data_IF_947666324210
#
_entry.id   IF_947666324210
#
_cell.length_a   1.000
_cell.length_b   1.000
_cell.length_c   1.000
_cell.angle_alpha   90.00
_cell.angle_beta   90.00
_cell.angle_gamma   90.00
#
_symmetry.space_group_name_H-M   'P 1'
#
loop_
_entity.id
_entity.type
_entity.pdbx_description
1 polymer ?
#
# COMPACT_ATOMS: atom_id res chain seq x y z
N UNK A 1 37.00 7.15 -3.83
CA UNK A 1 35.80 6.23 -3.89
C UNK A 1 35.93 4.91 -2.26
N UNK A 2 34.81 4.97 -1.49
CA UNK A 2 34.55 4.30 -0.29
C UNK A 2 34.10 2.90 -0.91
N UNK A 3 34.77 2.12 -0.16
CA UNK A 3 33.96 0.40 -1.12
C UNK A 3 33.17 0.41 -0.03
N UNK A 4 32.11 0.12 -0.46
CA UNK A 4 30.68 -0.66 0.04
C UNK A 4 31.03 -2.00 0.19
N UNK A 5 30.98 -2.18 1.73
CA UNK A 5 30.92 -3.61 2.15
C UNK A 5 29.84 -4.49 1.42
N UNK A 6 29.06 -4.04 1.85
CA UNK A 6 27.35 -4.68 1.13
C UNK A 6 26.54 -3.19 0.92
N UNK A 7 25.59 -3.55 -0.21
CA UNK A 7 24.55 -2.47 -1.02
C UNK A 7 23.83 -2.03 0.13
N UNK A 8 23.49 -3.28 0.64
CA UNK A 8 22.09 -3.30 1.52
C UNK A 8 22.04 -1.80 2.81
N UNK A 9 23.42 -1.77 2.92
CA UNK A 9 23.46 -0.40 3.66
C UNK A 9 23.07 0.88 3.24
N UNK A 10 22.83 1.02 1.79
CA UNK A 10 21.84 1.95 0.95
C UNK A 10 20.76 1.47 0.58
N UNK A 11 20.43 0.62 -0.16
CA UNK A 11 19.59 0.24 -0.72
C UNK A 11 19.00 -1.68 -0.41
N UNK A 12 17.78 -1.33 0.63
CA UNK A 12 17.64 -2.99 0.95
C UNK A 12 16.06 -2.64 0.81
N UNK A 13 15.62 -4.12 0.79
CA UNK A 13 14.02 -4.25 1.00
C UNK A 13 13.64 -5.60 1.51
N UNK A 14 12.97 -5.59 2.69
CA UNK A 14 12.88 -6.74 3.85
C UNK A 14 11.03 -7.06 3.61
N UNK A 15 10.70 -8.50 3.82
CA UNK A 15 9.66 -8.57 4.18
C UNK A 15 9.26 -8.89 5.82
N UNK A 16 8.57 -8.34 6.35
CA UNK A 16 8.79 -7.80 7.53
C UNK A 16 7.03 -8.56 8.47
N UNK A 17 7.07 -8.34 9.19
CA UNK A 17 5.25 -8.97 10.11
C UNK A 17 5.37 -8.54 11.77
N UNK A 18 4.35 -7.36 11.77
CA UNK A 18 4.88 -7.33 13.27
C UNK A 18 4.08 -8.74 13.98
N UNK A 19 4.94 -8.52 15.16
CA UNK A 19 4.52 -9.56 16.32
C UNK A 19 3.82 -9.18 17.21
N UNK A 20 3.60 -7.89 17.29
CA UNK A 20 3.05 -7.48 18.68
C UNK A 20 1.93 -6.40 18.51
N UNK A 21 1.46 -6.21 19.56
CA UNK A 21 1.11 -4.67 19.53
C UNK A 21 -0.34 -4.91 18.92
N UNK A 22 -1.23 -3.58 18.29
CA UNK A 22 -2.38 -3.47 17.55
C UNK A 22 -2.15 -3.88 16.02
N UNK A 23 -0.65 -3.67 15.72
CA UNK A 23 -0.69 -4.15 13.99
C UNK A 23 -0.15 -5.35 14.04
N UNK A 24 0.22 -6.34 15.12
CA UNK A 24 -0.01 -8.06 15.53
C UNK A 24 -0.35 -8.55 14.69
N UNK A 25 0.82 -9.47 13.31
CA UNK A 25 -0.24 -10.44 11.79
C UNK A 25 0.07 -9.30 10.85
N UNK A 26 0.75 -8.24 11.00
CA UNK A 26 0.13 -7.51 9.48
C UNK A 26 1.46 -7.90 9.15
N UNK A 27 1.20 -8.37 7.23
CA UNK A 27 2.52 -8.45 6.45
C UNK A 27 2.94 -7.14 5.81
N UNK A 28 3.95 -6.58 5.95
CA UNK A 28 4.30 -5.74 4.77
C UNK A 28 5.64 -5.62 3.74
N UNK A 29 6.61 -4.97 3.46
CA UNK A 29 7.48 -4.78 3.00
C UNK A 29 8.45 -3.31 3.48
N UNK A 30 9.15 -3.43 4.26
CA UNK A 30 9.99 -2.18 4.69
C UNK A 30 11.39 -2.07 3.57
N UNK A 31 11.26 -1.18 2.72
CA UNK A 31 12.23 -0.24 1.94
C UNK A 31 12.76 0.51 2.54
N UNK A 32 14.03 0.81 1.99
CA UNK A 32 15.21 1.73 2.43
C UNK A 32 15.97 1.88 1.00
N UNK A 33 16.01 3.40 0.50
CA UNK A 33 16.52 3.83 -0.49
C UNK A 33 17.29 5.21 0.14
N UNK A 34 18.60 5.60 0.18
CA UNK A 34 19.07 6.70 0.69
C UNK A 34 18.53 7.08 1.42
N UNK A 35 17.71 8.31 1.96
CA UNK A 35 17.13 8.81 2.90
C UNK A 35 15.64 8.30 3.11
N UNK A 36 15.02 7.86 1.77
CA UNK A 36 14.03 7.07 2.28
C UNK A 36 13.29 5.91 3.29
N UNK A 37 12.67 6.00 3.96
CA UNK A 37 12.16 4.69 4.35
C UNK A 37 10.45 4.55 3.91
N UNK A 38 10.45 3.12 3.26
CA UNK A 38 8.89 3.47 3.27
C UNK A 38 8.09 1.98 3.61
N UNK A 39 6.61 2.05 4.16
CA UNK A 39 6.61 0.38 4.39
C UNK A 39 5.26 0.42 3.88
N UNK A 40 5.05 -0.81 3.12
CA UNK A 40 4.02 -1.01 1.93
C UNK A 40 3.05 -2.24 2.99
N UNK A 41 1.79 -1.96 2.87
CA UNK A 41 1.30 -2.67 4.16
C UNK A 41 0.47 -3.97 2.78
N UNK A 42 0.72 -5.52 2.69
CA UNK A 42 0.15 -6.29 1.98
C UNK A 42 -1.03 -6.65 2.50
N UNK A 43 -1.39 -6.49 3.81
CA UNK A 43 -3.11 -6.99 4.08
C UNK A 43 -3.48 -5.59 3.49
N UNK A 44 -3.28 -4.31 3.07
CA UNK A 44 -3.72 -2.86 2.57
C UNK A 44 -3.76 -3.02 1.12
N UNK A 45 -4.22 -3.55 0.30
CA UNK A 45 -3.91 -3.14 -0.77
C UNK A 45 -2.59 -2.52 -1.62
N UNK A 46 -1.52 -3.51 -0.63
CA UNK A 46 -0.40 -2.64 -0.99
C UNK A 46 -0.27 -1.10 -1.08
N UNK A 47 -0.41 -0.71 0.07
CA UNK A 47 -0.74 0.56 -0.02
C UNK A 47 0.63 1.51 0.98
N UNK A 48 0.63 2.31 1.34
CA UNK A 48 1.82 2.82 1.88
C UNK A 48 1.28 3.59 3.45
N UNK A 49 1.85 2.52 3.96
CA UNK A 49 1.89 3.08 5.98
C UNK A 49 2.36 4.14 6.44
N UNK A 50 3.69 4.09 5.92
CA UNK A 50 4.17 5.40 6.01
C UNK A 50 5.78 5.71 5.31
N UNK A 51 6.43 6.87 5.29
CA UNK A 51 6.90 7.27 4.25
C UNK A 51 7.77 7.76 5.47
N UNK A 52 9.12 7.90 5.41
CA UNK A 52 10.38 8.43 6.41
C UNK A 52 10.87 9.22 5.70
N UNK A 53 11.26 10.09 5.80
CA UNK A 53 12.75 10.80 4.43
C UNK A 53 13.92 11.31 6.13
N UNK A 54 14.66 11.11 5.65
CA UNK A 54 15.78 11.54 6.38
C UNK A 54 16.25 11.04 8.12
N UNK A 55 15.21 10.05 8.02
CA UNK A 55 14.66 9.66 9.71
C UNK A 55 13.55 10.47 9.97
N UNK A 56 12.58 11.29 9.42
CA UNK A 56 11.27 11.77 9.77
C UNK A 56 10.53 10.95 9.22
N UNK A 57 9.27 10.88 9.97
CA UNK A 57 8.05 10.48 9.48
C UNK A 57 7.36 11.78 8.88
N UNK A 58 6.84 11.48 7.70
CA UNK A 58 6.26 13.09 6.59
C UNK A 58 4.62 12.70 6.48
N UNK A 59 4.51 11.22 7.03
CA UNK A 59 3.28 10.87 6.70
C UNK A 59 2.27 10.77 7.88
N UNK A 60 0.83 11.45 7.43
CA UNK A 60 -0.18 11.10 8.35
C UNK A 60 -0.59 10.10 9.15
N UNK A 61 -0.45 9.41 10.25
CA UNK A 61 -0.87 8.50 11.45
C UNK A 61 -2.37 9.10 11.91
N UNK A 62 -3.30 8.24 11.90
CA UNK A 62 -4.12 8.58 12.80
C UNK A 62 -3.94 8.09 14.04
N UNK A 63 -4.81 8.17 14.86
CA UNK A 63 -5.08 7.76 16.36
C UNK A 63 -5.10 6.42 16.56
N UNK A 64 -5.82 5.41 15.63
CA UNK A 64 -5.73 4.45 15.87
C UNK A 64 -4.14 3.37 15.07
N UNK A 65 -3.29 4.45 14.43
CA UNK A 65 -2.29 3.71 13.56
C UNK A 65 -2.82 2.44 12.73
N UNK A 66 -1.47 1.78 12.88
CA UNK A 66 -1.68 0.68 11.67
C UNK A 66 -2.31 -0.87 12.51
N UNK A 67 -3.25 -1.01 12.49
CA UNK A 67 -4.35 -2.05 13.31
C UNK A 67 -4.80 -3.42 12.46
N UNK A 68 -5.24 -4.63 13.33
CA UNK A 68 -6.03 -5.34 12.77
C UNK A 68 -7.07 -5.83 13.05
N UNK A 69 -8.14 -4.09 13.79
CA UNK A 69 -9.12 -4.39 13.85
C UNK A 69 -10.46 -4.54 13.30
N UNK A 70 -11.18 -5.24 13.64
CA UNK A 70 -12.66 -5.46 12.44
C UNK A 70 -13.81 -4.51 13.12
N UNK A 71 -14.17 -3.17 12.03
CA UNK A 71 -14.68 -2.23 12.81
C UNK A 71 -15.36 -1.59 11.56
N UNK A 72 -16.02 -0.62 11.68
CA UNK A 72 -16.29 0.75 11.20
C UNK A 72 -14.55 1.29 10.45
N UNK A 73 -15.00 2.23 9.69
CA UNK A 73 -14.11 3.23 9.03
C UNK A 73 -12.98 3.73 9.96
N UNK A 74 -13.98 4.56 10.88
CA UNK A 74 -13.37 5.33 11.70
C UNK A 74 -12.37 4.36 12.70
N UNK A 75 -12.47 3.27 12.81
CA UNK A 75 -11.81 2.21 13.88
C UNK A 75 -10.69 1.76 13.11
N UNK A 76 -10.69 1.52 11.92
CA UNK A 76 -9.67 0.71 11.02
C UNK A 76 -8.40 1.99 10.16
N UNK A 77 -9.16 3.00 10.34
CA UNK A 77 -8.45 4.26 9.47
C UNK A 77 -7.08 4.23 10.48
N UNK A 78 -5.69 3.80 10.13
CA UNK A 78 -4.69 4.05 10.04
C UNK A 78 -3.96 5.16 9.88
N UNK A 79 -4.68 6.17 9.18
CA UNK A 79 -4.03 6.95 8.30
C UNK A 79 -2.88 6.27 7.02
N UNK A 80 -1.75 6.91 7.25
CA UNK A 80 -1.00 6.30 6.30
C UNK A 80 -0.81 7.19 4.51
N UNK A 81 0.15 7.69 4.57
CA UNK A 81 0.79 8.11 3.47
C UNK A 81 0.20 7.71 2.27
N UNK A 82 -0.18 6.69 1.80
CA UNK A 82 -1.00 6.38 0.67
C UNK A 82 -2.49 5.59 1.36
N UNK A 83 -3.70 5.85 1.20
CA UNK A 83 -4.94 5.25 1.12
C UNK A 83 -5.56 5.46 -0.09
N UNK A 84 -5.61 4.14 -0.79
CA UNK A 84 -6.21 3.91 -2.27
C UNK A 84 -7.93 3.70 -2.09
N UNK A 85 -8.35 4.68 -2.13
CA UNK A 85 -9.79 4.14 -2.11
C UNK A 85 -10.49 3.61 -3.29
N UNK A 86 -11.75 3.12 -3.97
CA UNK A 86 -11.85 2.31 -4.87
C UNK A 86 -12.47 0.73 -4.45
N UNK A 87 -12.31 0.10 -5.48
CA UNK A 87 -12.37 -0.03 -6.89
C UNK A 87 -14.33 0.28 -7.12
N UNK A 88 -15.11 0.01 -6.32
CA UNK A 88 -16.26 -0.24 -6.13
C UNK A 88 -17.07 1.17 -5.76
N UNK A 89 -16.43 2.04 -5.00
CA UNK A 89 -16.42 3.26 -4.43
C UNK A 89 -15.47 3.99 -3.87
N UNK A 90 -15.56 5.32 -4.35
CA UNK A 90 -14.49 6.43 -4.15
C UNK A 90 -15.51 7.59 -3.06
N UNK A 91 -16.06 7.43 -2.76
CA UNK A 91 -16.84 8.29 -1.68
C UNK A 91 -17.39 8.06 -1.02
N UNK A 92 -18.61 8.85 -0.58
CA UNK A 92 -19.38 8.76 0.69
C UNK A 92 -20.09 7.11 0.84
N UNK A 93 -21.00 6.58 1.79
CA UNK A 93 -21.36 5.41 1.52
C UNK A 93 -22.79 5.66 0.88
N UNK A 94 -23.03 4.11 -0.45
CA UNK A 94 -23.21 4.58 -1.08
C UNK A 94 -24.08 2.78 -1.21
N UNK A 95 -25.41 2.82 -1.53
CA UNK A 95 -26.04 1.34 -1.40
C UNK A 95 -25.49 0.45 -1.21
N UNK A 96 -25.10 0.28 0.34
CA UNK A 96 -24.42 -1.03 1.24
C UNK A 96 -22.54 -1.02 0.93
N UNK A 97 -21.95 0.08 0.00
CA UNK A 97 -20.58 -0.05 -0.43
C UNK A 97 -20.51 1.37 0.80
N UNK A 98 -18.96 0.69 1.31
CA UNK A 98 -18.21 1.08 2.53
C UNK A 98 -18.11 2.66 1.82
N UNK A 99 -17.75 3.38 2.88
CA UNK A 99 -16.83 5.03 2.25
C UNK A 99 -15.77 4.54 1.96
N UNK A 100 -15.37 5.37 0.82
CA UNK A 100 -14.06 4.90 0.18
C UNK A 100 -13.51 3.84 -0.13
N UNK A 101 -15.11 2.86 -0.32
CA UNK A 101 -14.75 1.63 -1.19
C UNK A 101 -13.90 0.60 0.08
N UNK A 102 -13.96 -0.42 -0.54
CA UNK A 102 -13.75 -1.80 -0.34
C UNK A 102 -12.14 -1.87 -0.48
N UNK A 103 -11.10 -1.36 -1.37
CA UNK A 103 -10.02 -1.87 -2.15
C UNK A 103 -8.75 -1.53 -0.92
N UNK A 104 -8.64 -0.47 -0.44
CA UNK A 104 -7.75 -0.67 1.07
C UNK A 104 -7.53 -1.85 2.05
N UNK A 105 -9.17 -2.44 1.90
CA UNK A 105 -8.81 -3.31 3.04
C UNK A 105 -8.22 -5.02 2.22
N UNK A 106 -8.27 -5.05 1.25
CA UNK A 106 -8.00 -6.44 0.70
C UNK A 106 -6.39 -6.47 0.31
N UNK A 107 -6.24 -7.74 0.89
CA UNK A 107 -4.84 -8.32 0.64
C UNK A 107 -4.40 -8.19 -0.76
N UNK A 108 -2.89 -7.59 -0.74
CA UNK A 108 -2.23 -7.96 -2.24
C UNK A 108 -1.82 -9.45 -2.14
N UNK A 109 -1.86 -9.87 -3.45
CA UNK A 109 -1.23 -11.23 -3.55
C UNK A 109 -0.09 -11.15 -4.72
N UNK A 110 0.49 -12.34 -5.00
CA UNK A 110 1.67 -12.16 -6.32
C UNK A 110 2.68 -11.10 -5.52
N UNK A 111 3.14 -10.66 -4.71
CA UNK A 111 3.63 -9.44 -4.15
C UNK A 111 5.30 -10.01 -4.37
N UNK A 112 5.90 -8.80 -4.64
CA UNK A 112 7.73 -8.80 -5.23
C UNK A 112 7.73 -7.65 -4.90
N UNK A 113 9.15 -7.87 -4.69
CA UNK A 113 10.47 -6.77 -4.35
C UNK A 113 11.91 -7.92 -5.72
N UNK A 114 11.94 -6.16 -6.08
CA UNK A 114 13.33 -6.25 -6.41
C UNK A 114 14.15 -5.01 -6.54
N UNK A 115 15.70 -5.38 -6.13
CA UNK A 115 16.57 -4.54 -6.93
C UNK A 115 16.80 -3.57 -8.41
N UNK A 116 17.00 -2.56 -8.84
CA UNK A 116 16.95 -2.39 -10.19
C UNK A 116 17.99 -0.78 -10.13
N UNK A 117 19.24 -1.20 -10.60
CA UNK A 117 20.14 -0.09 -10.59
C UNK A 117 20.14 1.03 -9.13
N UNK A 118 20.11 0.31 -8.00
CA UNK A 118 19.99 1.55 -7.12
C UNK A 118 18.16 1.91 -6.73
N UNK A 119 17.77 1.30 -7.21
CA UNK A 119 15.97 1.60 -6.81
C UNK A 119 15.65 0.17 -6.30
N UNK A 120 13.86 0.12 -5.78
CA UNK A 120 13.40 -0.66 -5.26
C UNK A 120 12.19 -0.53 -6.00
N UNK A 121 11.96 -2.03 -6.50
CA UNK A 121 10.88 -1.85 -7.30
C UNK A 121 9.76 -3.17 -6.18
N UNK A 122 8.49 -2.36 -5.80
CA UNK A 122 7.55 -3.63 -4.88
C UNK A 122 6.31 -3.20 -5.82
N UNK A 123 5.73 -4.94 -6.48
CA UNK A 123 4.86 -5.04 -6.96
C UNK A 123 3.59 -6.03 -6.66
N UNK A 124 2.66 -6.35 -6.87
CA UNK A 124 1.54 -7.26 -6.23
C UNK A 124 0.34 -6.67 -7.07
N UNK A 125 -0.67 -7.65 -6.77
CA UNK A 125 -1.69 -7.93 -7.64
C UNK A 125 -2.92 -7.49 -5.88
N UNK A 126 -3.90 -7.12 -6.34
CA UNK A 126 -4.82 -6.63 -5.61
C UNK A 126 -6.43 -7.77 -6.30
N UNK A 127 -7.55 -8.23 -5.89
CA UNK A 127 -8.21 -8.58 -6.22
C UNK A 127 -9.78 -8.00 -6.00
N UNK A 128 -10.50 -7.69 -6.45
CA UNK A 128 -11.82 -7.15 -6.17
C UNK A 128 -12.60 -7.76 -7.08
N UNK A 129 -13.61 -9.07 -6.23
CA UNK A 129 -14.50 -10.04 -6.99
C UNK A 129 -15.41 -9.96 -6.27
N UNK A 130 -16.56 -10.47 -6.97
CA UNK A 130 -17.81 -10.90 -6.30
C UNK A 130 -18.01 -11.79 -7.12
N UNK A 131 -18.69 -12.81 -6.45
CA UNK A 131 -19.45 -14.06 -7.04
C UNK A 131 -20.48 -14.00 -8.03
N UNK A 132 -21.00 -12.58 -8.06
CA UNK A 132 -22.25 -12.63 -9.29
C UNK A 132 -21.93 -10.96 -9.15
N UNK A 133 -20.65 -10.48 -9.81
CA UNK A 133 -20.34 -9.12 -9.59
C UNK A 133 -19.34 -9.03 -10.09
N UNK A 134 -18.34 -7.66 -10.16
CA UNK A 134 -17.06 -7.25 -10.57
C UNK A 134 -15.89 -8.73 -10.53
N UNK A 135 -15.43 -8.52 -11.47
CA UNK A 135 -13.71 -9.34 -11.17
C UNK A 135 -13.30 -8.30 -11.73
N UNK A 136 -12.40 -7.30 -10.87
CA UNK A 136 -11.37 -6.35 -11.07
C UNK A 136 -10.17 -6.60 -10.70
N UNK A 137 -9.04 -6.69 -10.94
CA UNK A 137 -8.02 -6.78 -10.59
C UNK A 137 -6.91 -5.42 -11.03
N UNK A 138 -6.59 -5.27 -9.69
CA UNK A 138 -5.19 -4.05 -9.99
C UNK A 138 -3.91 -4.62 -9.63
N UNK A 139 -3.34 -4.47 -10.36
CA UNK A 139 -1.96 -4.27 -10.89
C UNK A 139 -0.87 -3.50 -10.55
N UNK A 140 -0.19 -3.46 -9.08
CA UNK A 140 0.44 -2.27 -9.04
C UNK A 140 1.79 -2.46 -8.73
N UNK A 141 2.43 -1.62 -9.05
CA UNK A 141 3.93 -1.06 -9.40
C UNK A 141 4.33 -0.10 -8.74
N UNK A 142 5.25 -0.34 -7.83
CA UNK A 142 5.65 1.36 -7.20
C UNK A 142 7.99 0.97 -7.65
N UNK A 143 8.03 2.00 -8.15
CA UNK A 143 9.13 2.22 -8.27
C UNK A 143 9.90 3.31 -6.98
N UNK A 144 10.76 3.15 -6.21
CA UNK A 144 11.47 3.53 -4.70
C UNK A 144 12.77 4.13 -5.13
N UNK A 145 12.73 5.24 -5.31
CA UNK A 145 14.24 6.29 -5.30
C UNK A 145 14.68 6.83 -4.43
N UNK A 146 16.04 7.01 -4.52
CA UNK A 146 16.73 8.31 -3.25
C UNK A 146 15.89 9.49 -3.53
N UNK A 147 15.00 10.06 -4.29
CA UNK A 147 14.38 11.13 -4.89
C UNK A 147 12.68 11.04 -4.87
N UNK A 148 12.60 9.92 -4.55
CA UNK A 148 10.66 9.92 -4.73
C UNK A 148 10.19 8.48 -4.60
N UNK A 149 8.72 8.39 -4.84
CA UNK A 149 8.07 7.15 -5.37
C UNK A 149 7.08 7.47 -6.20
N UNK A 150 7.18 6.09 -7.31
CA UNK A 150 6.38 6.72 -8.30
C UNK A 150 5.15 5.27 -8.32
N UNK A 151 4.09 5.60 -8.47
CA UNK A 151 3.05 4.44 -8.40
C UNK A 151 2.73 4.03 -10.13
N UNK A 152 2.41 2.99 -10.16
CA UNK A 152 1.92 2.24 -11.96
C UNK A 152 1.10 1.72 -11.38
N UNK A 153 -0.44 1.92 -11.70
CA UNK A 153 -1.42 1.01 -11.77
C UNK A 153 -2.25 0.93 -12.94
N UNK A 154 -2.77 -0.59 -13.18
CA UNK A 154 -3.42 -1.18 -14.44
C UNK A 154 -4.41 -1.68 -13.55
N UNK A 155 -5.68 -1.33 -13.77
CA UNK A 155 -7.21 -1.91 -13.39
C UNK A 155 -7.14 -2.86 -14.89
N UNK A 156 -7.72 -4.70 -14.55
CA UNK A 156 -7.64 -5.13 -15.53
C UNK A 156 -9.47 -5.84 -14.80
N UNK A 157 -9.90 -5.54 -15.79
CA UNK A 157 -11.52 -6.56 -15.89
C UNK A 157 -11.37 -7.99 -16.25
N UNK A 158 -10.85 -8.85 -15.60
CA UNK A 158 -11.36 -10.20 -15.61
C UNK A 158 -12.42 -11.03 -16.01
N UNK A 159 -13.39 -10.19 -15.88
CA UNK A 159 -14.97 -10.69 -15.71
C UNK A 159 -15.46 -11.21 -17.22
N UNK A 160 -16.72 -11.33 -17.72
CA UNK A 160 -17.32 -11.29 -18.93
C UNK A 160 -17.84 -10.37 -19.43
N UNK A 161 -18.36 -9.32 -18.59
CA UNK A 161 -18.92 -7.99 -18.85
C UNK A 161 -18.35 -7.07 -18.38
N UNK A 162 -18.41 -5.74 -19.13
CA UNK A 162 -18.09 -4.38 -18.77
C UNK A 162 -18.33 -3.95 -17.54
N UNK A 163 -17.31 -3.46 -16.55
CA UNK A 163 -17.63 -3.17 -15.46
C UNK A 163 -17.16 -1.56 -15.19
N UNK A 164 -17.51 -0.51 -14.13
CA UNK A 164 -17.48 0.21 -13.73
C UNK A 164 -16.56 0.38 -12.81
N UNK A 165 -15.20 1.47 -12.84
CA UNK A 165 -14.21 1.23 -11.55
C UNK A 165 -14.44 2.73 -11.05
N UNK A 166 -13.69 2.77 -9.95
CA UNK A 166 -13.24 4.24 -9.68
C UNK A 166 -12.02 4.08 -8.53
N UNK A 167 -10.59 5.04 -9.08
CA UNK A 167 -9.56 4.77 -8.20
C UNK A 167 -9.63 6.60 -7.32
N UNK A 168 -9.20 6.32 -6.11
CA UNK A 168 -8.83 7.72 -6.07
C UNK A 168 -7.78 7.65 -5.08
N UNK A 169 -6.59 8.24 -4.94
CA UNK A 169 -5.05 8.17 -4.07
C UNK A 169 -5.21 9.05 -3.36
N UNK A 170 -5.26 8.78 -1.70
CA UNK A 170 -5.22 9.78 -1.38
C UNK A 170 -3.72 9.83 -0.75
N UNK A 171 -3.33 11.01 -0.86
CA UNK A 171 -1.83 11.27 -0.19
C UNK A 171 -2.36 11.67 1.18
N UNK A 172 -1.85 11.33 2.37
CA UNK A 172 -1.14 12.13 3.64
C UNK A 172 -0.67 12.61 3.83
N UNK A 173 -0.15 13.48 3.89
CA UNK A 173 1.41 14.17 4.95
C UNK A 173 0.62 14.52 6.03
N UNK A 174 1.89 14.04 7.34
CA UNK A 174 1.56 14.83 8.44
C UNK A 174 2.34 15.74 8.68
N UNK A 175 2.42 16.35 10.09
CA UNK A 175 3.50 17.45 10.46
C UNK A 175 4.72 16.89 11.09
#
# INVERSE_FOLDING_TARGET
MKKLGNIKQIVSAYDVVFLNGAESGKNCILVHTGELEVLFNKDNALDISWVKYKGRNISFLSKNGINSVSGTFAEKFEGGFLYTCGMDNVSSCVENKPIHGSLHYRQASEVYHREENGTIVVGGKVRQTALFGSDLVLNREYTVSENGIRISDIVINEGYTADKYGLLYQINFGD
#
